data_IF_397556516972
#
_entry.id   IF_397556516972
#
_cell.length_a   1.000
_cell.length_b   1.000
_cell.length_c   1.000
_cell.angle_alpha   90.00
_cell.angle_beta   90.00
_cell.angle_gamma   90.00
#
_symmetry.space_group_name_H-M   'P 1'
#
loop_
_entity.id
_entity.type
_entity.pdbx_description
1 polymer ?
#
# COMPACT_ATOMS: atom_id res chain seq x y z
N UNK A 1 -63.47 23.80 12.37
CA UNK A 1 -63.69 22.77 11.25
C UNK A 1 -62.72 23.62 10.17
N UNK A 2 -62.16 22.77 9.85
CA UNK A 2 -61.20 23.16 8.44
C UNK A 2 -59.72 22.88 8.96
N UNK A 3 -59.23 22.18 8.87
CA UNK A 3 -57.82 21.79 9.07
C UNK A 3 -57.09 21.74 7.43
N UNK A 4 -55.94 22.98 7.17
CA UNK A 4 -55.69 23.02 5.98
C UNK A 4 -53.87 22.08 6.15
N UNK A 5 -54.00 21.21 5.78
CA UNK A 5 -52.48 19.81 5.49
C UNK A 5 -51.85 20.69 4.36
N UNK A 6 -50.58 21.45 5.17
CA UNK A 6 -49.59 21.81 4.14
C UNK A 6 -48.40 20.43 3.51
N UNK A 7 -48.62 20.03 2.55
CA UNK A 7 -47.58 19.07 2.36
C UNK A 7 -46.61 19.40 1.72
N UNK A 8 -45.39 19.68 1.92
CA UNK A 8 -44.26 19.96 0.98
C UNK A 8 -43.95 18.26 0.90
N UNK A 9 -43.92 17.98 -0.82
CA UNK A 9 -43.23 17.29 -1.49
C UNK A 9 -41.78 16.53 -1.25
N UNK A 10 -41.75 15.14 -0.95
CA UNK A 10 -40.78 14.05 -1.57
C UNK A 10 -39.41 14.98 -1.31
N UNK A 11 -38.64 14.71 -0.47
CA UNK A 11 -37.50 14.39 -0.16
C UNK A 11 -37.27 13.63 -0.70
N UNK A 12 -36.13 13.30 -1.93
CA UNK A 12 -36.51 11.81 -2.78
C UNK A 12 -34.73 12.31 -3.96
N UNK A 13 -33.95 12.90 -2.54
CA UNK A 13 -32.44 12.78 -3.42
C UNK A 13 -31.91 12.79 -2.62
N UNK A 14 -31.32 11.74 -1.94
CA UNK A 14 -30.23 11.81 -0.67
C UNK A 14 -29.59 10.11 -1.45
N UNK A 15 -28.76 10.18 -2.77
CA UNK A 15 -27.97 8.86 -2.23
C UNK A 15 -27.37 8.92 -0.59
N UNK A 16 -27.22 7.87 -0.67
CA UNK A 16 -26.50 7.69 0.93
C UNK A 16 -24.84 7.85 0.00
N UNK A 17 -24.36 8.56 0.15
CA UNK A 17 -23.02 9.20 -0.22
C UNK A 17 -22.43 8.59 0.91
N UNK A 18 -22.45 7.57 1.72
CA UNK A 18 -21.02 7.44 2.38
C UNK A 18 -19.96 8.42 2.82
N UNK A 19 -19.64 8.75 3.78
CA UNK A 19 -18.64 9.65 3.98
C UNK A 19 -17.90 9.80 2.80
N UNK A 20 -17.25 10.83 2.18
CA UNK A 20 -15.90 10.60 1.03
C UNK A 20 -14.99 10.31 2.21
N UNK A 21 -14.24 9.12 2.02
CA UNK A 21 -12.94 8.78 2.66
C UNK A 21 -12.13 10.09 2.36
N UNK A 22 -12.17 10.44 3.90
CA UNK A 22 -10.86 11.28 4.06
C UNK A 22 -9.38 10.98 3.35
N UNK A 23 -8.83 11.95 3.16
CA UNK A 23 -7.19 12.08 2.38
C UNK A 23 -6.69 11.10 3.16
N UNK A 24 -6.30 11.24 4.78
CA UNK A 24 -5.67 10.21 5.65
C UNK A 24 -6.25 8.62 5.17
N UNK A 25 -7.39 8.73 5.17
CA UNK A 25 -7.88 6.93 4.54
C UNK A 25 -7.43 6.27 3.43
N UNK A 26 -6.85 7.13 2.48
CA UNK A 26 -6.41 6.45 1.43
C UNK A 26 -4.44 6.34 2.25
N UNK A 27 -4.18 5.51 2.75
CA UNK A 27 -2.96 5.03 3.06
C UNK A 27 -2.17 4.10 1.68
N UNK A 28 -0.91 4.66 1.15
CA UNK A 28 -0.85 3.46 0.44
C UNK A 28 0.88 3.90 0.21
N UNK A 29 1.62 3.13 -1.00
CA UNK A 29 2.73 3.28 -1.13
C UNK A 29 3.88 2.16 -0.21
N UNK A 30 5.19 1.74 -0.67
CA UNK A 30 5.90 1.13 -0.14
C UNK A 30 5.78 1.06 1.99
N UNK A 31 5.38 0.03 2.24
CA UNK A 31 5.80 -0.01 3.80
C UNK A 31 6.95 -0.59 4.02
N UNK A 32 7.61 -1.13 3.59
CA UNK A 32 8.80 -2.03 3.68
C UNK A 32 9.77 -2.18 2.49
N UNK A 33 10.59 -2.56 2.34
CA UNK A 33 11.49 -2.93 0.97
C UNK A 33 12.87 -3.51 1.70
N UNK A 34 13.55 -4.79 1.02
CA UNK A 34 14.39 -5.20 1.25
C UNK A 34 15.27 -5.61 -0.02
N UNK A 35 15.90 -5.88 -0.32
CA UNK A 35 17.20 -6.08 -1.20
C UNK A 35 17.82 -7.23 -1.36
N UNK A 36 17.56 -8.35 -2.52
CA UNK A 36 18.61 -9.76 -2.07
C UNK A 36 18.82 -9.82 -3.79
N UNK A 37 20.49 -10.18 -3.56
CA UNK A 37 20.74 -10.64 -5.06
C UNK A 37 20.41 -9.99 -6.33
N UNK A 38 20.03 -9.10 -6.35
CA UNK A 38 19.82 -7.69 -7.25
C UNK A 38 18.58 -8.11 -7.53
N UNK A 39 17.56 -7.87 -6.74
CA UNK A 39 16.35 -7.88 -6.70
C UNK A 39 15.55 -6.64 -4.87
N UNK A 40 14.76 -5.90 -5.49
CA UNK A 40 14.23 -5.39 -4.62
C UNK A 40 12.74 -6.11 -4.40
N UNK A 41 12.35 -6.70 -3.20
CA UNK A 41 10.77 -7.19 -2.62
C UNK A 41 10.15 -5.83 -1.88
N UNK A 42 9.43 -5.26 -2.65
CA UNK A 42 8.73 -4.20 -1.62
C UNK A 42 6.87 -4.75 -1.16
N UNK A 43 7.18 -4.20 -0.29
CA UNK A 43 5.29 -4.53 0.31
C UNK A 43 4.94 -2.90 0.55
N UNK A 44 3.90 -3.16 -0.37
CA UNK A 44 3.25 -1.57 -0.81
C UNK A 44 1.61 -2.00 -0.58
N UNK A 45 1.22 -0.66 0.58
CA UNK A 45 0.13 -1.17 1.16
C UNK A 45 -1.17 -0.99 0.24
N UNK A 46 -0.68 -0.70 -0.76
CA UNK A 46 -2.08 -0.61 -2.02
C UNK A 46 -2.31 -1.55 -3.26
N UNK A 47 -0.65 -1.92 -3.27
CA UNK A 47 -0.27 -2.95 -4.57
C UNK A 47 -0.24 -4.24 -4.23
N UNK A 48 0.41 -4.34 -2.93
CA UNK A 48 0.61 -5.81 -2.40
C UNK A 48 2.11 -6.19 -2.80
N UNK A 49 2.81 -6.88 -3.31
CA UNK A 49 3.94 -7.41 -3.36
C UNK A 49 4.67 -7.04 -5.00
N UNK A 50 5.85 -5.80 -4.90
CA UNK A 50 6.56 -5.13 -5.50
C UNK A 50 7.79 -5.64 -5.75
N UNK A 51 8.11 -6.66 -6.92
CA UNK A 51 9.69 -7.19 -7.24
C UNK A 51 10.15 -6.38 -8.33
N UNK A 52 11.22 -5.51 -8.15
CA UNK A 52 12.26 -4.72 -8.83
C UNK A 52 13.25 -5.53 -9.52
N UNK A 53 13.98 -5.45 -10.36
CA UNK A 53 15.38 -5.92 -10.70
C UNK A 53 15.97 -4.66 -10.84
N UNK A 54 17.43 -4.50 -9.91
CA UNK A 54 18.81 -3.38 -9.76
C UNK A 54 19.67 -4.13 -10.72
N UNK A 55 20.56 -2.85 -11.64
CA UNK A 55 21.55 -3.64 -12.34
C UNK A 55 21.98 -1.98 -12.21
N UNK A 56 23.56 -2.18 -11.81
CA UNK A 56 24.33 -0.93 -12.52
C UNK A 56 25.52 -1.33 -11.53
N UNK A 57 26.64 -0.01 -11.83
CA UNK A 57 27.56 -0.01 -11.50
C UNK A 57 27.76 -0.03 -9.79
N UNK A 58 26.96 0.24 -8.89
CA UNK A 58 26.82 0.60 -7.69
C UNK A 58 26.59 -1.05 -6.92
N UNK A 59 26.09 -1.96 -7.99
CA UNK A 59 26.05 -3.37 -7.47
C UNK A 59 26.45 -4.13 -8.21
N UNK A 60 27.30 -3.87 -8.66
CA UNK A 60 27.50 -5.69 -9.37
C UNK A 60 29.25 -6.06 -8.62
N UNK A 61 29.49 -5.71 -7.30
CA UNK A 61 30.31 -6.49 -6.35
C UNK A 61 29.60 -6.88 -5.26
N UNK A 62 28.34 -6.87 -5.26
CA UNK A 62 27.08 -7.48 -4.54
C UNK A 62 27.60 -8.83 -4.28
N UNK A 63 27.68 -9.16 -2.67
CA UNK A 63 27.91 -10.48 -2.52
C UNK A 63 26.26 -11.18 -2.64
N UNK A 64 26.77 -12.81 -3.19
CA UNK A 64 24.80 -13.56 -3.85
C UNK A 64 24.96 -14.39 -2.76
N UNK A 65 23.84 -14.79 -1.91
CA UNK A 65 24.01 -15.93 -1.01
C UNK A 65 22.43 -16.69 -1.58
N UNK A 66 22.56 -17.73 -1.10
CA UNK A 66 22.10 -19.14 -1.59
C UNK A 66 20.75 -19.06 -1.19
N UNK A 67 20.79 -18.75 0.18
CA UNK A 67 19.33 -18.74 0.72
C UNK A 67 18.83 -17.45 1.89
N UNK A 68 17.80 -17.12 1.60
CA UNK A 68 17.28 -15.91 2.12
C UNK A 68 17.23 -15.66 3.67
N UNK A 69 17.79 -14.97 3.69
CA UNK A 69 17.93 -14.87 5.15
C UNK A 69 17.65 -13.53 6.22
N UNK A 70 16.19 -13.24 6.00
CA UNK A 70 15.75 -12.13 6.17
C UNK A 70 15.92 -11.34 7.98
N UNK A 71 16.07 -12.04 8.48
CA UNK A 71 16.26 -12.59 10.03
C UNK A 71 17.16 -12.86 10.79
N UNK A 72 18.01 -13.69 10.13
CA UNK A 72 19.07 -14.17 11.49
C UNK A 72 20.78 -13.42 10.39
N UNK A 73 21.33 -13.22 11.75
CA UNK A 73 22.95 -12.52 10.70
C UNK A 73 23.84 -13.78 10.37
N UNK A 74 23.39 -13.35 9.23
CA UNK A 74 24.93 -14.31 8.44
C UNK A 74 26.12 -13.80 8.96
N UNK A 75 26.49 -14.91 9.67
CA UNK A 75 28.33 -14.59 10.44
C UNK A 75 28.68 -14.93 9.08
N UNK A 76 29.82 -14.21 8.19
CA UNK A 76 30.73 -14.30 7.21
C UNK A 76 32.30 -14.11 8.16
N UNK A 77 32.51 -14.71 9.13
CA UNK A 77 33.97 -15.02 9.47
C UNK A 77 34.95 -15.34 8.38
N UNK A 78 35.72 -14.82 7.37
CA UNK A 78 36.83 -15.10 6.93
C UNK A 78 38.22 -15.40 7.86
#
# INVERSE_FOLDING_TARGET
MGHRLHRPGKSGDRGLVGPAAHPADRLGGAWSSYWYNGFVYESSIAEGLNIFRVSGKAVRGALRLRHLNPQTQEFTLR
#
